data_IF_429106421733
#
_entry.id   IF_429106421733
#
_cell.length_a   1.000
_cell.length_b   1.000
_cell.length_c   1.000
_cell.angle_alpha   90.00
_cell.angle_beta   90.00
_cell.angle_gamma   90.00
#
_symmetry.space_group_name_H-M   'P 1'
#
loop_
_entity.id
_entity.type
_entity.pdbx_description
1 polymer ?
#
# COMPACT_ATOMS: atom_id res chain seq x y z
N UNK A 1 -4.22 -21.75 -5.29
CA UNK A 1 -2.97 -20.97 -5.90
C UNK A 1 -3.25 -21.77 -6.81
N UNK A 2 -3.04 -20.94 -8.43
CA UNK A 2 -3.23 -21.45 -9.90
C UNK A 2 -1.61 -21.89 -10.47
N UNK A 3 -1.32 -23.09 -10.22
CA UNK A 3 -0.13 -23.41 -10.76
C UNK A 3 0.38 -23.20 -11.87
N UNK A 4 -0.19 -22.92 -12.97
CA UNK A 4 -0.07 -22.44 -14.13
C UNK A 4 0.60 -21.04 -14.40
N UNK A 5 0.35 -20.21 -12.87
CA UNK A 5 0.40 -18.29 -12.90
C UNK A 5 1.82 -18.37 -13.59
N UNK A 6 2.74 -18.60 -12.95
CA UNK A 6 3.81 -17.98 -13.84
C UNK A 6 4.35 -18.39 -14.79
N UNK A 7 3.78 -19.60 -15.69
CA UNK A 7 3.83 -19.52 -16.74
C UNK A 7 2.69 -19.23 -17.71
N UNK A 8 1.86 -18.59 -17.36
CA UNK A 8 0.75 -17.83 -17.75
C UNK A 8 1.17 -16.40 -18.14
N UNK A 9 1.70 -16.09 -17.07
CA UNK A 9 2.15 -14.83 -16.87
C UNK A 9 3.50 -14.62 -17.67
N UNK A 10 4.36 -15.09 -17.81
CA UNK A 10 5.54 -14.91 -18.71
C UNK A 10 5.06 -15.12 -20.27
N UNK A 11 4.29 -15.60 -20.73
CA UNK A 11 3.67 -15.77 -22.25
C UNK A 11 2.55 -14.28 -21.88
N UNK A 12 1.96 -13.64 -20.85
CA UNK A 12 1.23 -12.71 -21.22
C UNK A 12 2.23 -11.45 -21.45
N UNK A 13 3.57 -11.43 -20.38
CA UNK A 13 4.18 -10.38 -20.32
C UNK A 13 4.91 -10.78 -21.55
N UNK A 14 5.45 -11.21 -22.63
CA UNK A 14 6.26 -11.67 -23.69
C UNK A 14 5.32 -11.15 -24.91
N UNK A 15 3.99 -11.46 -24.67
CA UNK A 15 2.97 -10.77 -25.44
C UNK A 15 2.61 -8.63 -25.86
N UNK A 16 2.80 -8.63 -24.21
CA UNK A 16 2.44 -7.31 -23.67
C UNK A 16 1.13 -7.67 -23.42
N UNK A 17 0.76 -8.53 -23.44
CA UNK A 17 -0.58 -8.90 -23.10
C UNK A 17 -1.53 -7.41 -22.04
N UNK A 18 -2.74 -7.37 -22.26
CA UNK A 18 -3.90 -6.20 -21.70
C UNK A 18 -4.17 -6.33 -20.67
N UNK A 19 -4.40 -7.93 -20.31
CA UNK A 19 -4.54 -8.68 -18.90
C UNK A 19 -3.12 -7.99 -17.87
N UNK A 20 -2.54 -8.08 -17.80
CA UNK A 20 -1.20 -6.87 -17.42
C UNK A 20 -1.57 -5.60 -16.88
N UNK A 21 -2.56 -5.00 -17.67
CA UNK A 21 -2.71 -3.15 -17.12
C UNK A 21 -4.09 -3.32 -15.95
N UNK A 22 -3.59 -2.44 -14.97
CA UNK A 22 -4.87 -2.33 -13.92
C UNK A 22 -6.09 -1.75 -15.04
N UNK A 23 -7.13 -2.48 -14.26
CA UNK A 23 -8.58 -2.35 -14.62
C UNK A 23 -8.95 -3.04 -15.95
N UNK A 24 -8.21 -3.77 -16.59
CA UNK A 24 -8.63 -4.60 -17.41
C UNK A 24 -8.98 -6.17 -16.82
N UNK A 25 -10.68 -6.20 -16.74
CA UNK A 25 -10.99 -7.28 -16.13
C UNK A 25 -11.09 -8.14 -17.50
N UNK A 26 -11.47 -9.52 -17.20
CA UNK A 26 -11.53 -10.90 -18.33
C UNK A 26 -12.74 -10.50 -19.42
N UNK A 27 -13.68 -9.46 -18.30
CA UNK A 27 -14.90 -9.68 -19.14
C UNK A 27 -14.74 -7.81 -20.55
N UNK A 28 -13.98 -6.69 -19.62
CA UNK A 28 -13.41 -5.47 -20.33
C UNK A 28 -12.43 -6.09 -21.23
N UNK A 29 -11.48 -7.26 -21.19
CA UNK A 29 -10.44 -7.65 -21.94
C UNK A 29 -11.54 -8.11 -23.42
N UNK A 30 -12.64 -8.94 -23.25
CA UNK A 30 -13.17 -9.17 -24.47
C UNK A 30 -13.61 -8.04 -25.32
N UNK A 31 -14.58 -7.14 -24.72
CA UNK A 31 -14.68 -6.21 -25.19
C UNK A 31 -13.24 -5.19 -25.88
N UNK A 32 -12.97 -4.82 -25.71
CA UNK A 32 -11.53 -4.45 -25.82
C UNK A 32 -11.18 -4.84 -27.44
N UNK A 33 -10.95 -6.50 -27.35
CA UNK A 33 -10.80 -7.32 -28.62
C UNK A 33 -11.63 -7.06 -29.52
N UNK A 34 -13.09 -7.11 -29.40
CA UNK A 34 -14.06 -7.00 -30.19
C UNK A 34 -14.63 -5.29 -31.19
N UNK A 35 -13.39 -4.86 -29.91
CA UNK A 35 -13.05 -3.61 -30.92
C UNK A 35 -11.65 -2.91 -32.01
N UNK A 36 -11.02 -4.45 -31.85
CA UNK A 36 -9.39 -4.12 -32.53
C UNK A 36 -8.71 -3.81 -31.37
N UNK A 37 -9.10 -3.20 -30.07
CA UNK A 37 -7.78 -2.92 -29.14
C UNK A 37 -6.99 -3.89 -27.89
N UNK A 38 -6.19 -4.10 -29.13
CA UNK A 38 -5.33 -5.65 -28.67
C UNK A 38 -3.79 -5.20 -28.15
N UNK A 39 -3.76 -3.65 -28.37
CA UNK A 39 -2.52 -3.42 -27.76
C UNK A 39 -2.19 -2.22 -26.55
N UNK A 40 -1.19 -2.05 -25.69
CA UNK A 40 -1.24 -0.80 -24.91
C UNK A 40 -1.46 0.43 -25.48
N UNK A 41 -0.73 0.43 -26.42
CA UNK A 41 -0.30 2.09 -27.18
C UNK A 41 -1.79 2.08 -27.87
N UNK A 42 -2.44 1.41 -28.50
CA UNK A 42 -4.06 1.61 -29.47
C UNK A 42 -4.84 2.33 -27.91
N UNK A 43 -4.82 1.99 -26.22
CA UNK A 43 -5.78 2.01 -25.54
C UNK A 43 -5.18 3.36 -25.18
N UNK A 44 -3.39 3.59 -25.58
CA UNK A 44 -2.97 5.29 -24.82
C UNK A 44 -3.36 6.27 -25.79
N UNK A 45 -3.26 5.86 -26.93
CA UNK A 45 -4.32 6.79 -27.71
C UNK A 45 -5.27 7.23 -28.12
N UNK A 46 -6.15 6.33 -27.50
CA UNK A 46 -7.51 6.22 -27.80
C UNK A 46 -8.40 7.67 -26.88
N UNK A 47 -9.65 8.25 -27.40
CA UNK A 47 -10.08 8.90 -26.26
C UNK A 47 -10.97 8.53 -25.40
N UNK A 48 -11.26 8.67 -24.12
CA UNK A 48 -12.02 8.07 -23.29
C UNK A 48 -13.54 8.11 -23.71
N UNK A 49 -14.30 8.33 -24.04
CA UNK A 49 -15.46 8.69 -24.53
C UNK A 49 -16.14 7.86 -25.72
N UNK A 50 -14.54 7.28 -26.18
CA UNK A 50 -15.06 5.77 -26.84
C UNK A 50 -15.16 4.35 -26.32
N UNK A 51 -14.57 4.39 -25.35
CA UNK A 51 -14.85 3.38 -24.06
C UNK A 51 -16.35 3.62 -23.27
N UNK A 52 -16.81 4.66 -23.23
CA UNK A 52 -17.60 5.63 -22.03
C UNK A 52 -18.87 4.68 -22.13
N UNK A 53 -19.13 4.53 -23.35
CA UNK A 53 -20.81 3.66 -23.50
C UNK A 53 -20.73 2.18 -23.61
N UNK A 54 -19.44 1.42 -23.88
CA UNK A 54 -19.17 0.19 -24.00
C UNK A 54 -19.65 -0.01 -22.75
N UNK A 55 -20.53 -0.93 -22.36
CA UNK A 55 -21.28 -1.91 -20.95
C UNK A 55 -19.88 -2.19 -20.20
N UNK A 56 -19.93 -1.79 -18.61
CA UNK A 56 -18.58 -2.25 -17.84
C UNK A 56 -17.51 -1.26 -18.00
N UNK A 57 -17.40 0.27 -18.55
CA UNK A 57 -16.31 1.11 -18.77
C UNK A 57 -17.33 2.31 -17.71
N UNK A 58 -18.08 2.89 -18.47
CA UNK A 58 -19.14 3.95 -17.90
C UNK A 58 -17.48 5.23 -18.16
N UNK A 59 -17.92 6.46 -17.98
CA UNK A 59 -16.77 7.58 -18.22
C UNK A 59 -16.04 7.46 -17.20
N UNK A 60 -15.67 7.10 -15.98
CA UNK A 60 -14.89 6.88 -15.41
C UNK A 60 -14.05 5.90 -15.12
N UNK A 61 -14.22 4.65 -15.40
CA UNK A 61 -13.35 3.41 -15.84
C UNK A 61 -12.80 3.24 -16.81
N UNK A 62 -13.47 4.14 -18.12
CA UNK A 62 -12.84 4.76 -19.60
C UNK A 62 -11.60 5.65 -19.54
N UNK A 63 -11.81 6.54 -18.57
CA UNK A 63 -10.96 7.92 -18.45
C UNK A 63 -9.77 6.95 -17.47
N UNK A 64 -9.51 6.57 -16.32
CA UNK A 64 -9.11 5.39 -15.71
C UNK A 64 -7.89 4.21 -16.28
N UNK A 65 -9.17 3.88 -17.27
CA UNK A 65 -7.99 2.98 -18.04
C UNK A 65 -7.56 3.52 -19.33
N UNK A 66 -7.46 4.47 -19.63
CA UNK A 66 -6.68 5.20 -21.17
C UNK A 66 -5.69 5.88 -20.51
N UNK A 67 -5.70 6.68 -19.19
CA UNK A 67 -4.54 6.97 -18.31
C UNK A 67 -3.81 6.04 -17.88
N UNK A 68 -4.13 4.48 -17.57
CA UNK A 68 -3.78 3.74 -17.20
C UNK A 68 -2.58 3.21 -18.27
N UNK A 69 -2.95 3.32 -19.55
CA UNK A 69 -2.57 2.78 -21.06
C UNK A 69 -1.34 3.87 -20.65
N UNK A 70 -1.57 5.16 -21.10
CA UNK A 70 -0.47 6.33 -21.04
C UNK A 70 0.69 5.87 -20.55
N UNK A 71 0.25 5.83 -18.97
CA UNK A 71 1.18 6.05 -17.90
C UNK A 71 2.25 4.68 -17.67
N UNK A 72 1.75 3.13 -18.36
CA UNK A 72 2.68 2.33 -18.51
C UNK A 72 3.25 2.43 -20.14
N UNK A 73 2.85 3.14 -20.53
CA UNK A 73 3.50 3.38 -22.24
C UNK A 73 4.76 4.54 -21.87
N UNK A 74 4.41 4.82 -21.17
CA UNK A 74 5.32 6.39 -21.13
C UNK A 74 6.20 6.03 -19.77
N UNK A 75 6.27 5.14 -19.17
CA UNK A 75 6.76 4.26 -18.12
C UNK A 75 6.57 6.03 -16.86
N UNK A 76 5.65 6.45 -16.88
CA UNK A 76 5.54 7.57 -16.14
C UNK A 76 4.33 7.22 -15.15
N UNK A 77 4.42 8.20 -14.19
CA UNK A 77 3.48 8.42 -12.90
C UNK A 77 2.55 9.63 -13.36
N UNK A 78 1.45 9.79 -13.50
CA UNK A 78 0.26 10.87 -13.74
C UNK A 78 -0.47 11.23 -12.60
N UNK A 79 -0.84 12.43 -12.70
CA UNK A 79 -1.99 12.82 -11.38
C UNK A 79 -3.02 12.46 -12.20
N UNK A 80 -3.93 11.84 -10.71
CA UNK A 80 -4.97 10.77 -11.40
C UNK A 80 -6.15 11.72 -11.42
N UNK A 81 -7.14 11.67 -12.11
CA UNK A 81 -8.24 12.47 -12.97
C UNK A 81 -9.01 13.04 -12.26
N UNK A 82 -9.50 12.25 -10.81
CA UNK A 82 -10.11 12.60 -9.81
C UNK A 82 -9.43 13.86 -9.29
N UNK A 83 -8.17 13.62 -8.41
CA UNK A 83 -6.92 14.69 -8.09
C UNK A 83 -7.07 15.52 -8.93
N UNK A 84 -6.93 15.69 -10.37
CA UNK A 84 -6.57 16.64 -11.63
C UNK A 84 -7.93 17.19 -11.35
N UNK A 85 -8.84 17.44 -11.27
CA UNK A 85 -9.93 18.12 -11.24
C UNK A 85 -10.70 18.57 -10.20
N UNK A 86 -9.92 18.29 -9.00
CA UNK A 86 -10.07 19.54 -7.68
C UNK A 86 -9.95 20.61 -8.00
N UNK A 87 -10.48 21.71 -7.39
CA UNK A 87 -10.00 23.14 -7.34
C UNK A 87 -8.75 23.20 -6.62
N UNK A 88 -7.79 23.88 -7.05
CA UNK A 88 -5.80 24.18 -6.47
C UNK A 88 -5.75 24.93 -5.18
N UNK A 89 -7.59 25.33 -4.72
CA UNK A 89 -7.51 25.56 -3.12
C UNK A 89 -7.80 23.88 -2.20
N UNK A 90 -8.44 23.12 -2.97
CA UNK A 90 -8.20 21.84 -2.39
C UNK A 90 -7.25 20.79 -2.40
N UNK A 91 -6.36 21.18 -3.57
CA UNK A 91 -5.27 20.81 -4.01
C UNK A 91 -4.11 20.89 -2.86
N UNK A 92 -4.36 22.30 -2.53
CA UNK A 92 -2.83 23.39 -1.70
C UNK A 92 -3.74 23.36 -0.56
N UNK A 93 -4.63 23.43 0.37
CA UNK A 93 -5.34 23.01 1.74
C UNK A 93 -4.36 21.22 2.12
N UNK A 94 -4.28 20.47 1.08
CA UNK A 94 -3.21 19.24 1.27
C UNK A 94 -1.79 19.89 2.12
N UNK A 95 -1.25 20.87 1.94
CA UNK A 95 0.03 21.06 2.22
C UNK A 95 0.25 22.29 3.69
N UNK A 96 -1.02 22.96 4.19
CA UNK A 96 -0.40 23.79 4.47
C UNK A 96 0.08 23.30 6.28
N UNK A 97 0.94 23.82 7.22
CA UNK A 97 1.21 23.31 8.34
C UNK A 97 0.04 24.20 8.91
N UNK A 98 -1.01 23.59 8.87
CA UNK A 98 -1.81 23.71 10.32
C UNK A 98 -1.47 23.29 11.38
N UNK A 99 -1.55 23.84 12.75
CA UNK A 99 -0.92 22.85 13.81
C UNK A 99 -2.39 22.06 14.19
N UNK A 100 -2.86 21.35 12.95
CA UNK A 100 -3.56 19.91 13.20
C UNK A 100 -3.20 19.19 11.82
N UNK A 101 -1.96 18.55 12.00
CA UNK A 101 -1.62 17.10 10.84
C UNK A 101 -2.26 16.51 9.96
N UNK A 102 -4.22 17.04 10.19
CA UNK A 102 -4.83 15.80 9.20
C UNK A 102 -5.60 16.27 8.48
N UNK A 103 -5.45 17.61 7.97
CA UNK A 103 -6.05 18.31 6.56
C UNK A 103 -5.47 18.30 5.41
N UNK A 104 -4.19 17.64 5.57
CA UNK A 104 -3.31 17.66 4.46
C UNK A 104 -3.32 16.20 3.55
N UNK A 105 -3.13 16.13 2.22
CA UNK A 105 -3.91 14.56 1.25
C UNK A 105 -2.36 13.83 1.39
N UNK A 106 -1.53 14.20 2.29
CA UNK A 106 -0.67 13.18 2.91
C UNK A 106 0.40 13.83 3.99
N UNK A 107 -0.31 14.41 5.05
CA UNK A 107 0.37 14.44 6.24
C UNK A 107 1.76 14.58 6.14
N UNK A 108 2.60 15.17 6.65
CA UNK A 108 3.75 15.39 7.21
C UNK A 108 3.78 15.76 8.72
N UNK A 109 4.98 15.28 9.39
CA UNK A 109 5.18 15.90 10.95
C UNK A 109 6.98 15.24 11.23
N UNK A 110 7.07 15.70 12.51
CA UNK A 110 8.44 15.91 12.70
C UNK A 110 8.52 14.10 13.12
N UNK A 111 7.80 13.90 13.83
CA UNK A 111 7.39 12.02 13.76
C UNK A 111 6.93 11.70 12.86
N UNK A 112 7.12 10.69 12.60
CA UNK A 112 6.21 9.47 11.56
C UNK A 112 6.18 8.02 11.86
N UNK A 113 5.09 7.38 11.83
CA UNK A 113 4.95 5.72 11.71
C UNK A 113 4.85 5.32 10.89
N UNK A 114 5.31 4.13 10.57
CA UNK A 114 4.71 3.31 9.36
C UNK A 114 4.95 1.86 9.68
N UNK A 115 3.85 1.15 9.83
CA UNK A 115 3.01 0.59 10.36
C UNK A 115 2.57 -1.16 9.23
N UNK A 116 2.95 -2.25 9.89
CA UNK A 116 2.69 -3.28 9.28
C UNK A 116 2.37 -4.71 10.27
N UNK A 117 1.89 -5.78 9.62
CA UNK A 117 1.54 -6.77 10.75
C UNK A 117 2.05 -8.25 9.84
N UNK A 118 2.12 -8.75 11.00
CA UNK A 118 1.85 -10.24 10.34
C UNK A 118 1.38 -10.98 10.74
N UNK A 119 0.33 -11.89 10.22
CA UNK A 119 -0.94 -12.42 11.11
C UNK A 119 -0.87 -13.74 10.85
N UNK A 120 -0.87 -15.43 11.53
CA UNK A 120 -1.58 -16.63 11.43
C UNK A 120 -2.97 -16.89 11.42
N UNK A 121 -3.70 -16.63 10.06
CA UNK A 121 -5.00 -16.36 10.05
C UNK A 121 -5.75 -17.93 10.39
N UNK A 122 -4.84 -19.20 10.84
CA UNK A 122 -5.64 -20.18 11.09
C UNK A 122 -5.51 -20.36 12.43
N UNK A 123 -4.78 -19.51 13.04
CA UNK A 123 -4.97 -19.47 14.89
C UNK A 123 -5.74 -17.94 15.38
N UNK A 124 -5.82 -17.14 14.46
CA UNK A 124 -6.84 -16.00 14.28
C UNK A 124 -5.73 -14.88 15.38
N UNK A 125 -4.40 -15.11 14.85
CA UNK A 125 -3.38 -14.18 15.45
C UNK A 125 -2.69 -13.71 15.14
N UNK A 126 -2.33 -12.63 15.67
CA UNK A 126 -1.38 -11.53 15.31
C UNK A 126 -0.02 -11.93 16.08
N UNK A 127 1.24 -12.05 15.14
CA UNK A 127 2.32 -12.34 15.87
C UNK A 127 3.13 -11.40 16.03
N UNK A 128 3.39 -10.47 15.01
CA UNK A 128 4.24 -9.35 14.64
C UNK A 128 3.73 -7.84 14.45
N UNK A 129 3.63 -7.29 15.15
CA UNK A 129 3.89 -5.55 14.83
C UNK A 129 4.78 -4.53 14.52
N UNK A 130 5.03 -4.20 13.44
CA UNK A 130 5.78 -3.69 12.65
C UNK A 130 5.82 -2.06 12.64
N UNK A 131 6.70 -1.42 13.28
CA UNK A 131 6.67 0.06 13.46
C UNK A 131 8.00 0.31 13.05
N UNK A 132 7.88 1.16 12.21
CA UNK A 132 9.30 2.11 12.23
C UNK A 132 8.98 3.45 12.24
N UNK A 133 9.83 3.88 12.90
CA UNK A 133 9.75 5.43 13.78
C UNK A 133 10.93 6.36 12.72
N UNK A 134 10.56 7.27 12.00
CA UNK A 134 10.79 8.08 11.55
C UNK A 134 10.72 9.33 12.17
N UNK A 135 12.31 9.66 12.58
CA UNK A 135 12.06 11.39 13.01
C UNK A 135 13.32 12.21 12.18
N UNK A 136 12.44 13.20 11.68
CA UNK A 136 12.91 13.64 10.45
C UNK A 136 13.80 14.90 10.84
N UNK A 137 13.68 15.45 12.03
CA UNK A 137 14.57 16.34 12.24
C UNK A 137 16.20 15.73 13.04
N UNK A 138 16.02 14.84 13.27
CA UNK A 138 17.68 13.69 13.84
C UNK A 138 18.00 12.84 12.96
N UNK A 139 16.85 12.73 11.56
CA UNK A 139 17.53 12.09 10.45
C UNK A 139 17.59 10.70 11.16
N UNK A 140 16.66 9.98 12.04
CA UNK A 140 16.84 8.57 12.54
C UNK A 140 15.74 7.60 12.10
N UNK A 141 16.26 6.42 11.73
CA UNK A 141 14.59 5.84 11.52
C UNK A 141 15.07 4.49 12.33
N UNK A 142 14.02 4.12 13.28
CA UNK A 142 14.32 3.15 14.03
C UNK A 142 13.32 2.21 13.75
N UNK A 143 13.66 0.95 13.46
CA UNK A 143 12.46 0.09 13.54
C UNK A 143 12.05 -1.17 14.46
N UNK A 144 10.99 -1.09 15.08
CA UNK A 144 10.31 -1.37 16.61
C UNK A 144 9.49 -3.24 15.78
N UNK A 145 10.29 -4.03 15.96
CA UNK A 145 9.48 -5.65 16.31
C UNK A 145 8.70 -5.94 17.38
N UNK A 146 7.71 -5.72 17.72
CA UNK A 146 6.86 -5.98 18.45
C UNK A 146 6.10 -7.83 18.30
N UNK A 147 7.09 -8.64 18.77
CA UNK A 147 7.14 -10.56 18.42
C UNK A 147 7.07 -10.78 19.45
N UNK A 148 5.50 -11.70 18.86
CA UNK A 148 5.33 -12.96 20.10
C UNK A 148 6.03 -14.03 19.54
N UNK A 149 6.73 -14.21 20.54
CA UNK A 149 7.52 -15.76 20.54
C UNK A 149 6.67 -16.88 20.54
N UNK A 150 5.93 -16.98 21.25
CA UNK A 150 4.57 -17.78 21.00
C UNK A 150 3.29 -17.06 21.30
N UNK A 151 2.10 -17.77 20.70
CA UNK A 151 1.04 -17.42 20.33
C UNK A 151 0.34 -16.86 21.88
N UNK A 152 0.52 -16.87 22.89
CA UNK A 152 0.18 -16.38 24.30
C UNK A 152 0.51 -15.11 24.22
N UNK A 153 1.72 -14.68 24.12
CA UNK A 153 2.21 -12.93 23.53
C UNK A 153 1.53 -12.29 23.09
N UNK A 154 0.67 -12.54 22.13
CA UNK A 154 -0.31 -11.31 21.44
C UNK A 154 -0.76 -10.34 22.50
N UNK A 155 -0.86 -10.79 23.09
CA UNK A 155 -1.78 -9.96 24.24
C UNK A 155 -0.73 -8.93 24.66
N UNK A 156 1.07 -9.42 25.25
CA UNK A 156 1.63 -8.27 25.27
C UNK A 156 2.17 -7.34 24.32
N UNK A 157 2.63 -8.14 23.30
CA UNK A 157 2.88 -7.14 21.92
C UNK A 157 1.75 -6.24 21.65
N UNK A 158 0.57 -6.69 21.70
CA UNK A 158 -0.33 -5.39 21.56
C UNK A 158 -0.06 -3.96 22.66
N UNK A 159 0.07 -4.40 23.88
CA UNK A 159 0.43 -3.39 24.83
C UNK A 159 1.38 -2.69 24.74
N UNK A 160 2.89 -3.64 24.14
CA UNK A 160 3.95 -2.94 24.05
C UNK A 160 3.64 -2.10 22.27
N UNK A 161 3.09 -2.38 21.69
CA UNK A 161 2.36 -1.62 20.55
C UNK A 161 1.76 0.12 21.27
N UNK A 162 0.46 -0.57 21.46
CA UNK A 162 0.37 0.74 22.48
C UNK A 162 1.06 1.52 23.17
N UNK A 163 1.95 1.05 23.65
CA UNK A 163 2.83 2.15 24.59
C UNK A 163 3.60 3.09 23.70
N UNK A 164 4.38 2.09 22.48
CA UNK A 164 5.21 2.45 21.82
C UNK A 164 4.33 4.20 20.87
N UNK A 165 2.98 3.45 20.37
CA UNK A 165 2.48 4.37 19.51
C UNK A 165 1.94 5.84 20.46
N UNK A 166 1.98 5.43 21.42
CA UNK A 166 1.36 7.03 22.53
C UNK A 166 2.63 7.52 23.18
N UNK A 167 3.91 6.95 22.64
CA UNK A 167 4.99 7.54 22.96
C UNK A 167 4.87 8.72 22.02
N UNK A 168 4.31 9.27 21.01
CA UNK A 168 4.06 9.78 19.83
C UNK A 168 2.53 9.90 19.54
N UNK A 169 1.93 11.00 20.60
CA UNK A 169 0.37 11.20 20.72
C UNK A 169 0.04 11.81 19.40
N UNK A 170 0.56 12.02 18.93
CA UNK A 170 0.14 13.10 17.46
C UNK A 170 0.73 12.60 16.25
N UNK A 171 1.82 11.54 16.54
CA UNK A 171 2.88 11.15 15.00
C UNK A 171 1.77 10.31 14.34
N UNK A 172 1.35 10.83 12.48
CA UNK A 172 0.46 9.91 11.83
C UNK A 172 1.16 8.81 11.25
N UNK A 173 0.11 7.77 11.70
CA UNK A 173 0.44 6.14 11.39
C UNK A 173 -0.09 6.05 9.85
N UNK A 174 1.15 5.61 9.37
CA UNK A 174 0.91 5.20 7.73
C UNK A 174 1.05 3.94 7.94
N UNK A 175 0.08 3.62 6.62
CA UNK A 175 -0.25 1.45 6.69
C UNK A 175 -0.54 1.68 5.07
N UNK A 176 -0.41 0.57 4.62
CA UNK A 176 -0.60 0.25 3.05
C UNK A 176 -2.19 -0.02 2.93
N UNK A 177 -3.01 -0.92 3.61
CA UNK A 177 -4.33 -1.99 3.71
C UNK A 177 -5.24 -1.32 4.72
N UNK A 178 -6.10 -1.23 4.33
CA UNK A 178 -7.41 -1.44 5.49
C UNK A 178 -7.34 -2.48 6.42
N UNK A 179 -6.46 -3.41 6.44
CA UNK A 179 -5.99 -4.84 6.95
C UNK A 179 -5.50 -4.73 8.31
N UNK A 180 -4.52 -3.54 8.05
CA UNK A 180 -4.23 -3.08 9.50
C UNK A 180 -4.77 -2.50 10.32
N UNK A 181 -5.82 -1.14 9.82
CA UNK A 181 -6.48 -0.50 10.54
C UNK A 181 -7.73 -1.23 11.54
N UNK A 182 -8.05 -2.14 10.43
CA UNK A 182 -9.64 -3.54 11.20
C UNK A 182 -9.04 -4.10 12.16
N UNK A 183 -7.69 -4.85 12.08
CA UNK A 183 -6.70 -5.47 13.08
C UNK A 183 -6.74 -4.94 14.12
N UNK A 184 -6.43 -3.74 14.37
CA UNK A 184 -5.79 -2.16 15.88
C UNK A 184 -7.37 -2.73 16.02
N UNK A 185 -8.24 -2.45 15.07
CA UNK A 185 -9.95 -2.40 16.55
C UNK A 185 -9.66 -3.76 16.74
N UNK A 186 -10.24 -4.71 15.82
CA UNK A 186 -10.45 -5.69 16.33
C UNK A 186 -9.20 -6.37 17.60
N UNK A 187 -8.21 -6.36 17.69
CA UNK A 187 -7.40 -6.32 19.01
C UNK A 187 -7.57 -5.36 20.26
N UNK A 188 -7.83 -4.24 19.79
CA UNK A 188 -8.49 -3.44 20.75
C UNK A 188 -10.09 -4.16 21.56
N UNK A 189 -10.92 -4.23 20.82
CA UNK A 189 -11.87 -5.05 21.49
C UNK A 189 -11.27 -6.47 22.12
N UNK A 190 -10.73 -7.14 21.56
CA UNK A 190 -10.06 -8.58 21.87
C UNK A 190 -9.59 -8.26 23.31
N UNK A 191 -8.71 -7.17 23.25
CA UNK A 191 -7.93 -7.49 25.15
C UNK A 191 -8.48 -5.57 25.53
N UNK A 192 -9.52 -5.16 25.60
CA UNK A 192 -10.44 -4.58 26.16
C UNK A 192 -9.92 -3.34 26.39
N UNK A 193 -8.74 -2.51 25.54
CA UNK A 193 -8.91 -1.30 25.26
C UNK A 193 -9.85 -0.43 25.58
N UNK A 194 -9.46 0.57 26.21
CA UNK A 194 -10.77 1.76 26.30
C UNK A 194 -10.78 2.43 25.17
N UNK A 195 -11.98 3.00 24.74
CA UNK A 195 -12.11 3.57 23.54
C UNK A 195 -11.66 5.07 23.48
N UNK A 196 -11.69 5.61 25.18
CA UNK A 196 -10.73 6.92 25.15
C UNK A 196 -9.42 7.16 24.28
N UNK A 197 -9.05 5.86 24.34
CA UNK A 197 -7.36 5.53 24.03
C UNK A 197 -7.75 5.08 22.19
N UNK A 198 -8.39 4.30 22.17
CA UNK A 198 -8.45 3.72 20.80
C UNK A 198 -8.88 4.66 19.80
N UNK A 199 -9.72 5.29 20.11
CA UNK A 199 -10.74 5.94 19.08
C UNK A 199 -9.53 7.75 18.52
N UNK A 200 -8.64 7.92 19.27
CA UNK A 200 -7.61 8.98 18.87
C UNK A 200 -6.52 7.71 18.22
N UNK A 201 -6.04 7.20 18.51
CA UNK A 201 -5.21 6.05 17.53
C UNK A 201 -5.78 6.06 16.29
N UNK A 202 -7.02 5.53 16.46
CA UNK A 202 -7.54 5.10 15.01
C UNK A 202 -7.57 6.08 14.13
N UNK A 203 -7.74 7.44 14.53
CA UNK A 203 -7.80 8.88 13.65
C UNK A 203 -6.49 9.51 13.57
N UNK A 204 -5.28 8.91 13.87
CA UNK A 204 -4.09 9.27 13.59
C UNK A 204 -3.34 7.88 11.93
N UNK A 205 -4.51 7.00 11.78
CA UNK A 205 -3.88 6.29 10.90
C UNK A 205 -4.13 6.39 9.34
N UNK A 206 -3.04 6.53 8.12
CA UNK A 206 -3.51 7.02 6.83
C UNK A 206 -3.27 6.58 6.18
N UNK A 207 -4.23 5.78 5.55
CA UNK A 207 -4.42 4.92 4.17
C UNK A 207 -3.10 5.42 2.68
N UNK A 208 -2.01 4.77 2.54
CA UNK A 208 -1.17 5.25 1.44
C UNK A 208 -1.49 4.72 0.20
N UNK A 209 -2.58 3.41 -0.07
CA UNK A 209 -2.83 2.61 -1.02
C UNK A 209 -4.16 3.70 -1.06
N UNK A 210 -4.97 4.03 -0.60
CA UNK A 210 -6.22 4.29 -1.10
C UNK A 210 -5.98 6.30 -1.77
N UNK A 211 -4.61 6.63 -0.87
CA UNK A 211 -4.09 8.19 -1.15
C UNK A 211 -3.74 8.10 -2.92
N UNK A 212 -2.16 6.93 -2.47
CA UNK A 212 -2.26 6.44 -3.96
C UNK A 212 -2.76 6.07 -5.34
N UNK A 213 -4.16 5.05 -4.89
CA UNK A 213 -4.46 5.07 -6.25
C UNK A 213 -6.07 6.30 -6.46
N UNK A 214 -5.95 7.10 -5.36
CA UNK A 214 -6.92 7.86 -5.57
C UNK A 214 -6.42 9.15 -6.69
N UNK A 215 -4.88 9.62 -6.41
CA UNK A 215 -4.65 10.48 -6.77
C UNK A 215 -3.29 10.16 -7.67
N UNK A 216 -2.88 8.95 -8.21
CA UNK A 216 -1.80 8.94 -8.93
C UNK A 216 -2.23 8.11 -9.72
N UNK A 217 -1.74 7.81 -10.93
CA UNK A 217 -1.72 6.75 -11.85
C UNK A 217 -0.27 6.32 -12.38
N UNK A 218 -0.06 5.10 -11.98
CA UNK A 218 1.11 4.30 -11.78
C UNK A 218 1.68 3.70 -12.79
N UNK A 219 2.70 3.33 -13.55
CA UNK A 219 3.10 2.35 -14.20
C UNK A 219 3.44 1.07 -13.99
N UNK A 220 2.21 0.49 -13.33
CA UNK A 220 2.48 -0.54 -12.52
C UNK A 220 1.11 -1.73 -13.09
N UNK A 221 2.01 -2.93 -13.09
CA UNK A 221 0.74 -4.43 -13.35
C UNK A 221 -0.07 -4.35 -12.12
N UNK A 222 0.41 -3.91 -11.11
CA UNK A 222 -0.89 -3.64 -9.99
C UNK A 222 -0.49 -2.72 -8.93
N UNK A 223 -1.42 -2.49 -8.44
CA UNK A 223 -1.00 -1.11 -7.07
C UNK A 223 -0.71 -1.81 -5.44
N UNK A 224 -0.27 -2.99 -5.92
CA UNK A 224 0.49 -3.80 -4.51
C UNK A 224 1.49 -3.04 -3.90
N UNK A 225 1.63 -2.92 -2.65
CA UNK A 225 2.95 -2.31 -2.50
C UNK A 225 4.30 -2.92 -3.17
N UNK A 226 4.33 -4.23 -3.27
CA UNK A 226 5.60 -4.63 -3.67
C UNK A 226 5.68 -4.05 -5.31
N UNK A 227 4.62 -3.94 -6.01
CA UNK A 227 4.79 -3.37 -7.62
C UNK A 227 5.12 -2.08 -7.10
N UNK A 228 4.11 -0.91 -6.35
CA UNK A 228 4.24 0.32 -6.36
C UNK A 228 6.05 0.27 -6.03
N UNK A 229 6.22 -0.20 -4.90
CA UNK A 229 7.91 0.47 -4.36
C UNK A 229 8.90 -0.55 -5.05
N UNK A 230 8.99 -1.38 -5.18
CA UNK A 230 10.02 -1.64 -6.93
C UNK A 230 10.04 -0.57 -8.03
N UNK A 231 8.71 -0.22 -8.35
CA UNK A 231 8.52 0.81 -9.92
C UNK A 231 9.53 2.14 -9.22
N UNK A 232 9.29 2.33 -7.83
CA UNK A 232 10.12 3.21 -7.45
C UNK A 232 11.55 3.30 -6.75
N UNK A 233 12.47 2.39 -7.59
CA UNK A 233 13.17 1.64 -6.87
C UNK A 233 13.59 0.80 -5.48
N UNK A 234 12.55 0.51 -4.91
CA UNK A 234 12.66 -0.35 -3.76
C UNK A 234 12.82 -1.71 -4.05
N UNK A 235 13.96 -2.34 -3.29
CA UNK A 235 13.69 -3.80 -2.97
C UNK A 235 13.87 -4.16 -2.19
N UNK A 236 13.00 -5.33 -1.35
CA UNK A 236 13.04 -6.56 -0.43
C UNK A 236 14.92 -6.73 -0.40
N UNK A 237 15.21 -7.19 0.95
CA UNK A 237 16.59 -7.77 1.31
C UNK A 237 16.16 -9.06 0.82
N UNK A 238 14.92 -9.82 1.17
CA UNK A 238 14.43 -11.31 0.46
C UNK A 238 13.74 -11.32 -0.52
N UNK A 239 14.29 -11.24 -1.88
CA UNK A 239 13.51 -11.39 -2.70
C UNK A 239 12.27 -12.30 -3.36
N UNK A 240 12.26 -13.51 -2.83
CA UNK A 240 11.11 -14.12 -2.74
C UNK A 240 10.15 -14.08 -1.41
N UNK A 241 10.64 -13.38 -0.84
CA UNK A 241 9.46 -13.24 0.19
C UNK A 241 8.18 -12.43 -0.12
N UNK A 242 7.15 -13.24 0.94
CA UNK A 242 5.78 -12.87 0.46
C UNK A 242 4.89 -13.11 1.75
N UNK A 243 3.56 -12.40 1.18
CA UNK A 243 2.53 -12.88 2.66
C UNK A 243 2.50 -14.19 2.96
N UNK A 244 2.10 -15.22 1.68
CA UNK A 244 1.96 -16.06 2.37
C UNK A 244 3.41 -17.41 3.09
N UNK A 245 4.54 -16.54 2.27
CA UNK A 245 6.22 -17.54 2.67
C UNK A 245 5.77 -17.10 3.81
N UNK A 246 5.85 -15.73 4.62
CA UNK A 246 5.58 -15.50 5.90
C UNK A 246 4.65 -16.13 6.75
N UNK A 247 3.67 -16.31 6.26
CA UNK A 247 2.47 -17.55 7.21
C UNK A 247 3.49 -18.95 7.19
N UNK A 248 3.71 -19.38 5.88
CA UNK A 248 5.12 -20.51 6.28
C UNK A 248 6.02 -20.54 7.40
N UNK A 249 6.28 -19.65 6.68
CA UNK A 249 7.84 -19.50 8.05
C UNK A 249 7.32 -19.72 9.51
N UNK A 250 6.08 -18.71 9.91
CA UNK A 250 5.77 -18.63 10.88
C UNK A 250 5.07 -20.20 11.78
N UNK A 251 4.44 -21.09 10.73
CA UNK A 251 4.21 -22.49 10.56
C UNK A 251 5.65 -23.36 10.71
N UNK A 252 6.72 -23.25 10.11
CA UNK A 252 7.94 -24.09 10.47
C UNK A 252 8.40 -23.71 11.91
N UNK A 253 8.72 -22.12 12.49
CA UNK A 253 8.62 -21.93 13.81
C UNK A 253 7.98 -22.53 14.91
N UNK A 254 6.78 -22.58 14.57
CA UNK A 254 6.00 -23.55 15.55
C UNK A 254 6.14 -24.59 15.55
N UNK A 255 6.62 -25.48 14.69
CA UNK A 255 6.82 -26.94 14.78
C UNK A 255 8.14 -26.91 14.96
N UNK A 256 9.16 -26.41 14.55
CA UNK A 256 10.88 -26.67 14.70
C UNK A 256 11.33 -26.34 16.08
N UNK A 257 10.80 -24.66 16.25
CA UNK A 257 11.70 -24.48 17.27
C UNK A 257 12.75 -23.17 16.51
N UNK A 258 13.16 -23.45 15.21
CA UNK A 258 14.17 -22.66 14.92
C UNK A 258 13.81 -21.15 14.31
N UNK A 259 14.71 -20.48 15.25
CA UNK A 259 14.77 -19.09 15.22
C UNK A 259 14.62 -18.33 13.91
N UNK A 260 15.49 -19.14 13.11
CA UNK A 260 15.50 -18.59 11.71
C UNK A 260 14.63 -18.12 10.89
N UNK A 261 13.17 -18.74 11.24
CA UNK A 261 12.28 -18.28 10.43
C UNK A 261 11.55 -17.14 11.08
N UNK A 262 11.38 -16.99 12.28
CA UNK A 262 10.93 -15.80 12.85
C UNK A 262 11.87 -14.41 12.56
N UNK A 263 13.60 -14.94 12.33
CA UNK A 263 14.10 -13.68 12.12
C UNK A 263 13.97 -13.21 10.22
N UNK A 264 13.71 -14.35 9.97
CA UNK A 264 13.25 -14.14 7.91
C UNK A 264 12.24 -12.96 8.02
N UNK A 265 10.98 -13.58 8.96
CA UNK A 265 9.89 -13.16 8.82
C UNK A 265 9.78 -11.41 9.27
N UNK A 266 10.88 -10.95 10.43
CA UNK A 266 11.09 -9.42 11.39
C UNK A 266 11.62 -8.45 9.80
N UNK A 267 12.20 -9.59 8.95
CA UNK A 267 13.42 -9.00 7.93
C UNK A 267 12.15 -8.49 6.88
N UNK A 268 10.88 -9.67 6.62
CA UNK A 268 10.28 -9.00 5.82
C UNK A 268 9.78 -8.14 6.27
N UNK A 269 8.94 -7.60 7.03
CA UNK A 269 7.56 -6.87 7.95
C UNK A 269 8.91 -5.92 7.88
N UNK A 270 10.11 -5.44 7.90
CA UNK A 270 10.64 -4.32 8.27
C UNK A 270 10.75 -3.73 7.09
N UNK A 271 10.91 -4.48 5.98
CA UNK A 271 10.87 -4.17 4.19
C UNK A 271 9.70 -3.63 3.92
N UNK A 272 8.82 -4.55 4.64
CA UNK A 272 6.91 -3.35 4.18
C UNK A 272 7.03 -2.10 5.33
N UNK A 273 7.29 -2.14 5.81
CA UNK A 273 7.59 -0.65 6.60
C UNK A 273 8.10 0.35 5.97
N UNK A 274 9.40 0.03 5.82
CA UNK A 274 10.61 0.60 4.93
C UNK A 274 9.70 1.13 3.27
N UNK A 275 9.26 0.14 2.43
CA UNK A 275 8.59 0.19 1.14
C UNK A 275 7.39 1.46 1.45
N UNK A 276 6.67 1.28 2.61
CA UNK A 276 5.83 2.24 2.96
C UNK A 276 6.01 3.33 3.27
N UNK A 277 7.54 3.71 3.60
CA UNK A 277 7.69 4.84 3.85
C UNK A 277 8.55 5.40 2.56
N UNK A 278 9.14 4.78 2.21
CA UNK A 278 9.58 4.90 0.52
C UNK A 278 8.39 5.48 -0.21
N UNK A 279 7.34 4.74 -0.38
CA UNK A 279 6.32 5.52 -1.51
C UNK A 279 5.48 6.65 -0.61
N UNK A 280 5.49 6.87 0.29
CA UNK A 280 5.46 8.05 1.54
C UNK A 280 5.88 9.12 0.80
N UNK A 281 7.17 8.90 0.84
CA UNK A 281 8.32 9.94 0.58
C UNK A 281 8.39 10.58 -1.15
N UNK A 282 7.79 9.45 -1.91
CA UNK A 282 7.50 9.65 -3.01
C UNK A 282 6.75 10.59 -3.34
N UNK A 283 5.21 9.88 -3.03
CA UNK A 283 4.18 10.69 -3.16
C UNK A 283 4.24 12.20 -2.46
N UNK A 284 4.76 12.48 -1.51
CA UNK A 284 5.02 13.52 -1.26
C UNK A 284 6.14 14.44 -2.14
N UNK A 285 7.02 14.22 -2.93
CA UNK A 285 7.95 14.67 -3.54
C UNK A 285 6.99 15.13 -5.18
N UNK A 286 6.18 14.14 -5.34
CA UNK A 286 5.49 13.86 -6.07
C UNK A 286 4.60 15.01 -6.59
N UNK A 287 4.14 15.27 -5.71
CA UNK A 287 2.88 16.58 -5.82
C UNK A 287 3.41 17.98 -5.28
N UNK A 288 4.50 18.18 -4.80
CA UNK A 288 5.42 19.21 -4.60
C UNK A 288 5.93 19.78 -6.08
N UNK A 289 6.23 18.84 -6.71
CA UNK A 289 7.10 19.28 -8.18
C UNK A 289 5.58 19.30 -9.28
N UNK A 290 4.66 18.88 -9.08
CA UNK A 290 3.16 19.48 -9.46
C UNK A 290 2.46 20.95 -9.52
N UNK A 291 2.88 21.19 -8.08
CA UNK A 291 2.87 22.32 -7.61
C UNK A 291 3.47 23.84 -8.15
N UNK A 292 4.74 23.15 -8.81
CA UNK A 292 5.33 24.33 -8.70
C UNK A 292 5.48 24.55 -10.28
N UNK A 293 4.70 24.36 -11.38
CA UNK A 293 4.00 24.36 -13.00
C UNK A 293 2.54 25.16 -12.66
#
# INVERSE_FOLDING_TARGET
>A
LCHWYSHCYAIAKADQHLSLLPGVTPSRYLQLQALNLTTLESLADLHPNQLEHIAGFGGEAARKLVRQAQSTTQNRAFLGESYAALPDSERQNGHKPIHRSQDSFIPTAEIELYFDIEAEPSLNLIYLHGVLVVDRQKKTEIFHSLLADKPEDESKIWQEFLDLVWAYPDAPIFHFCPYEVQTVGRLAELYGTPRERITPLLARFVDLHDRVTKSVTLPVESYALKHIARWLGFDWRDSSANGAQSIYWYAQWLATGDRAFLDSIVVYNEDDCRATYHIKEWLTGFFESQDSH
#
